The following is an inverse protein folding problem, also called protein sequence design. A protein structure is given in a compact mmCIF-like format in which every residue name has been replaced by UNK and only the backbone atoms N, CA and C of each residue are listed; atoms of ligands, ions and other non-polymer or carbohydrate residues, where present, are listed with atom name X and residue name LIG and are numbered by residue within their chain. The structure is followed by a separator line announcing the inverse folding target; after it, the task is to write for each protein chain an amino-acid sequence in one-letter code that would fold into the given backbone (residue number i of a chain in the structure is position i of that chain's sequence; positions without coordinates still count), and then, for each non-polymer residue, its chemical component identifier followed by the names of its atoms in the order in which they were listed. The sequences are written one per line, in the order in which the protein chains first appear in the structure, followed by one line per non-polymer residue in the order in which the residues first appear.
data_IF_355193975271
#
_entry.id   IF_355193975271
#
_cell.length_a   1.000
_cell.length_b   1.000
_cell.length_c   1.000
_cell.angle_alpha   90.00
_cell.angle_beta   90.00
_cell.angle_gamma   90.00
#
_symmetry.space_group_name_H-M   'P 1'
#
loop_
_entity.id
_entity.type
_entity.pdbx_description
1 polymer ?
#
# COMPACT_ATOMS: atom_id res chain seq x y z
N UNK A 1 61.98 7.78 67.80
CA UNK A 1 60.94 6.48 68.25
C UNK A 1 59.76 6.28 67.35
N UNK A 2 60.24 4.99 67.15
CA UNK A 2 59.16 3.93 66.07
C UNK A 2 57.98 3.79 67.38
N UNK A 3 56.91 3.32 66.96
CA UNK A 3 56.50 2.21 66.18
C UNK A 3 55.27 1.66 65.49
N UNK A 4 55.56 0.94 64.47
CA UNK A 4 54.90 -0.65 64.22
C UNK A 4 53.50 -0.14 63.28
N UNK A 5 53.86 -0.73 62.17
CA UNK A 5 53.00 -1.14 60.67
C UNK A 5 52.24 -2.39 61.59
N UNK A 6 50.84 -2.47 61.44
CA UNK A 6 49.77 -3.32 61.23
C UNK A 6 49.07 -3.56 60.32
N UNK A 7 49.59 -4.58 59.19
CA UNK A 7 48.69 -5.20 57.95
C UNK A 7 47.55 -5.17 57.87
N UNK A 8 46.84 -4.85 57.48
CA UNK A 8 45.08 -5.51 56.65
C UNK A 8 46.09 -6.05 55.58
N UNK A 9 45.04 -7.50 55.84
CA UNK A 9 44.80 -8.26 54.55
C UNK A 9 43.75 -7.97 53.99
N UNK A 10 43.78 -7.50 52.80
CA UNK A 10 42.03 -6.92 52.12
C UNK A 10 41.94 -8.70 51.01
N UNK A 11 41.05 -9.62 51.90
CA UNK A 11 40.51 -10.12 51.31
C UNK A 11 39.27 -9.89 49.59
N UNK A 12 39.88 -9.86 48.49
CA UNK A 12 39.35 -9.53 47.10
C UNK A 12 37.77 -10.89 47.17
N UNK A 13 37.04 -10.93 47.27
CA UNK A 13 35.78 -11.73 47.22
C UNK A 13 35.80 -11.74 45.14
N UNK A 14 36.22 -12.44 44.65
CA UNK A 14 35.93 -12.19 42.95
C UNK A 14 34.66 -13.10 42.82
N UNK A 15 33.26 -12.42 42.43
CA UNK A 15 32.08 -12.44 42.23
C UNK A 15 32.03 -12.90 40.97
N UNK A 16 32.24 -14.41 40.69
CA UNK A 16 31.85 -14.95 39.16
C UNK A 16 30.22 -14.66 39.06
N UNK A 17 29.51 -13.38 38.47
CA UNK A 17 28.69 -13.50 37.57
C UNK A 17 28.20 -14.48 36.37
N UNK A 18 28.21 -15.56 36.95
CA UNK A 18 27.33 -16.70 35.95
C UNK A 18 26.50 -15.65 34.96
N UNK A 19 26.49 -15.13 34.18
CA UNK A 19 25.73 -14.43 32.87
C UNK A 19 24.84 -15.88 31.97
N UNK A 20 23.71 -16.03 32.71
CA UNK A 20 22.80 -16.78 31.86
C UNK A 20 22.80 -16.25 30.02
N UNK A 21 23.22 -16.47 29.51
CA UNK A 21 23.25 -16.20 27.94
C UNK A 21 21.77 -17.14 27.70
N UNK A 22 20.55 -15.92 27.63
CA UNK A 22 19.15 -16.48 27.07
C UNK A 22 19.54 -16.90 25.30
N UNK A 23 19.62 -17.44 24.84
CA UNK A 23 19.17 -17.58 23.06
C UNK A 23 18.48 -16.59 22.95
N UNK A 24 19.11 -15.56 21.85
CA UNK A 24 18.06 -14.66 21.07
C UNK A 24 17.54 -15.66 20.51
N UNK A 25 16.33 -15.68 20.31
CA UNK A 25 15.41 -16.11 19.56
C UNK A 25 15.48 -14.99 18.09
N UNK A 26 15.86 -15.36 17.21
CA UNK A 26 15.93 -15.02 16.19
C UNK A 26 14.75 -15.63 15.38
N UNK A 27 13.77 -14.15 15.38
CA UNK A 27 12.14 -14.29 15.11
C UNK A 27 12.36 -14.25 13.28
N UNK A 28 12.69 -15.36 12.77
CA UNK A 28 12.95 -15.77 11.50
C UNK A 28 11.16 -14.77 11.01
N UNK A 29 11.03 -13.70 11.04
CA UNK A 29 10.12 -12.67 9.73
C UNK A 29 9.78 -13.87 8.84
N UNK A 30 9.23 -14.48 8.77
CA UNK A 30 9.03 -15.02 7.63
C UNK A 30 7.74 -14.44 6.97
N UNK A 31 8.05 -13.46 6.06
CA UNK A 31 7.05 -12.93 5.28
C UNK A 31 5.50 -13.58 5.28
N UNK A 32 4.29 -13.25 5.42
CA UNK A 32 3.28 -14.07 5.65
C UNK A 32 3.11 -14.81 4.24
N UNK A 33 3.05 -13.60 3.07
CA UNK A 33 2.96 -14.13 1.65
C UNK A 33 4.25 -14.02 1.08
N UNK A 34 4.76 -15.10 1.00
CA UNK A 34 6.40 -15.42 -0.16
C UNK A 34 6.41 -15.24 -1.48
N UNK A 35 5.83 -16.07 -1.59
CA UNK A 35 4.87 -16.27 -2.99
C UNK A 35 3.25 -15.68 -3.58
N UNK A 36 3.09 -15.93 -5.04
CA UNK A 36 2.10 -15.68 -5.18
C UNK A 36 0.91 -16.53 -5.39
N UNK A 37 -0.24 -16.52 -4.69
CA UNK A 37 -0.96 -18.12 -4.38
C UNK A 37 -1.75 -17.94 -5.68
N UNK A 38 -2.73 -19.07 -5.94
CA UNK A 38 -3.21 -19.81 -6.83
C UNK A 38 -4.49 -18.58 -7.41
N UNK A 39 -4.10 -18.14 -8.65
CA UNK A 39 -5.08 -17.00 -9.39
C UNK A 39 -6.84 -17.09 -8.59
N UNK A 40 -7.43 -17.90 -8.30
CA UNK A 40 -8.77 -17.99 -7.97
C UNK A 40 -8.61 -16.95 -6.57
N UNK A 41 -7.62 -17.17 -6.00
CA UNK A 41 -7.70 -16.29 -4.62
C UNK A 41 -7.56 -15.12 -4.45
N UNK A 42 -7.35 -14.42 -5.81
CA UNK A 42 -7.46 -13.63 -5.88
C UNK A 42 -8.48 -12.58 -6.80
N UNK A 43 -9.78 -13.50 -7.23
CA UNK A 43 -10.68 -13.11 -7.80
C UNK A 43 -11.83 -12.99 -7.11
N UNK A 44 -12.92 -12.01 -7.98
CA UNK A 44 -13.85 -11.74 -6.63
C UNK A 44 -15.67 -12.59 -7.86
N UNK A 45 -16.39 -12.47 -7.08
CA UNK A 45 -17.47 -12.50 -7.90
C UNK A 45 -17.64 -11.47 -8.97
N UNK A 46 -17.98 -11.27 -10.01
CA UNK A 46 -18.16 -10.25 -10.65
C UNK A 46 -18.40 -9.04 -10.32
N UNK A 47 -20.24 -9.22 -9.83
CA UNK A 47 -20.66 -8.53 -9.16
C UNK A 47 -20.74 -7.67 -7.62
N UNK A 48 -20.02 -8.44 -6.97
CA UNK A 48 -19.46 -8.36 -5.74
C UNK A 48 -17.94 -7.25 -5.91
N UNK A 49 -17.80 -7.57 -7.11
CA UNK A 49 -16.11 -6.26 -7.36
C UNK A 49 -16.72 -5.15 -8.26
N UNK A 50 -17.42 -5.35 -8.98
CA UNK A 50 -18.63 -4.26 -9.64
C UNK A 50 -18.78 -3.09 -8.49
N UNK A 51 -19.57 -3.63 -7.39
CA UNK A 51 -19.91 -3.15 -6.44
C UNK A 51 -18.96 -2.64 -5.20
N UNK A 52 -17.88 -3.35 -5.32
CA UNK A 52 -16.85 -2.79 -4.31
C UNK A 52 -15.96 -1.33 -4.98
N UNK A 53 -15.50 -1.72 -6.03
CA UNK A 53 -15.20 -0.83 -7.33
C UNK A 53 -15.83 0.45 -6.67
N UNK A 54 -17.46 0.57 -7.43
CA UNK A 54 -18.10 1.44 -7.30
C UNK A 54 -18.32 2.61 -5.99
N UNK A 55 -17.82 1.58 -4.62
CA UNK A 55 -17.83 2.39 -3.75
C UNK A 55 -16.78 2.82 -3.43
N UNK A 56 -15.89 3.05 -4.00
CA UNK A 56 -14.76 3.54 -4.07
C UNK A 56 -14.85 5.22 -4.14
N UNK A 57 -15.88 5.68 -4.63
CA UNK A 57 -15.77 7.28 -5.21
C UNK A 57 -17.59 7.51 -4.66
N UNK A 58 -17.68 8.90 -4.37
CA UNK A 58 -19.29 9.08 -4.59
C UNK A 58 -20.25 9.10 -4.90
N UNK A 59 -21.08 8.83 -5.05
CA UNK A 59 -22.42 8.16 -6.24
C UNK A 59 -22.49 9.21 -7.21
N UNK A 60 -22.33 10.41 -7.60
CA UNK A 60 -22.56 11.41 -8.79
C UNK A 60 -21.27 10.98 -9.65
N UNK A 61 -19.92 9.94 -8.84
CA UNK A 61 -19.08 10.34 -9.46
C UNK A 61 -19.40 8.94 -10.42
N UNK A 62 -19.04 7.74 -9.58
CA UNK A 62 -19.01 6.55 -9.44
C UNK A 62 -20.13 5.49 -10.76
N UNK A 63 -21.52 6.33 -10.10
CA UNK A 63 -22.89 5.72 -11.56
C UNK A 63 -22.35 5.67 -12.50
N UNK A 64 -21.49 6.78 -12.68
CA UNK A 64 -21.38 7.30 -14.80
C UNK A 64 -19.26 7.12 -14.40
N UNK A 65 -19.28 5.93 -14.13
CA UNK A 65 -17.86 6.09 -14.13
C UNK A 65 -17.78 4.41 -14.89
N UNK A 66 -16.58 3.97 -15.79
CA UNK A 66 -16.66 2.78 -15.94
C UNK A 66 -15.76 2.03 -15.04
N UNK A 67 -16.56 0.81 -15.07
CA UNK A 67 -16.20 -0.34 -14.02
C UNK A 67 -15.01 -1.75 -15.16
N UNK A 68 -13.78 -1.22 -14.24
CA UNK A 68 -12.70 -2.78 -14.49
C UNK A 68 -12.98 -3.92 -13.52
N UNK A 69 -12.92 -4.62 -13.74
CA UNK A 69 -12.93 -6.48 -13.39
C UNK A 69 -12.04 -7.15 -13.57
N UNK A 70 -10.96 -7.53 -12.74
CA UNK A 70 -9.91 -8.49 -12.49
C UNK A 70 -10.63 -9.82 -13.55
N UNK A 71 -9.70 -10.77 -14.29
CA UNK A 71 -10.09 -11.78 -14.63
C UNK A 71 -8.90 -12.60 -14.95
N UNK A 72 -9.18 -13.61 -15.40
CA UNK A 72 -7.70 -14.83 -15.39
C UNK A 72 -6.86 -14.27 -16.73
N UNK A 73 -7.11 -13.16 -17.66
CA UNK A 73 -6.71 -12.63 -18.51
C UNK A 73 -6.32 -11.62 -17.94
N UNK A 74 -6.50 -10.78 -17.17
CA UNK A 74 -6.69 -9.17 -16.60
C UNK A 74 -7.42 -8.37 -16.51
N UNK A 75 -7.48 -7.33 -16.39
CA UNK A 75 -9.04 -6.42 -15.89
C UNK A 75 -9.52 -5.99 -17.58
N UNK A 76 -11.05 -6.57 -17.20
CA UNK A 76 -11.74 -6.02 -18.38
C UNK A 76 -12.75 -4.93 -17.77
N UNK A 77 -13.33 -4.27 -19.18
CA UNK A 77 -14.39 -3.64 -18.85
C UNK A 77 -15.84 -4.36 -18.44
N UNK A 78 -16.12 -4.36 -17.42
CA UNK A 78 -17.51 -4.60 -16.86
C UNK A 78 -18.81 -4.01 -17.07
N UNK A 79 -18.12 -2.86 -16.87
CA UNK A 79 -19.86 -1.49 -17.40
C UNK A 79 -18.91 -0.39 -17.93
N UNK A 80 -19.48 -0.05 -19.23
CA UNK A 80 -19.15 1.30 -19.60
C UNK A 80 -19.44 2.38 -19.35
N UNK A 81 -18.28 3.65 -19.10
CA UNK A 81 -18.32 4.76 -18.08
C UNK A 81 -18.90 6.02 -19.09
N UNK A 82 -18.93 6.82 -18.64
CA UNK A 82 -19.12 8.57 -19.50
C UNK A 82 -18.88 9.68 -19.11
N UNK A 83 -18.36 9.33 -17.95
CA UNK A 83 -17.86 10.51 -17.35
C UNK A 83 -16.41 10.60 -17.25
N UNK A 84 -16.05 9.85 -18.01
CA UNK A 84 -14.07 9.42 -18.17
C UNK A 84 -13.88 8.94 -16.81
N UNK A 85 -13.86 8.79 -15.59
CA UNK A 85 -13.74 8.15 -14.61
C UNK A 85 -13.31 6.50 -14.68
N UNK A 86 -12.62 6.03 -14.20
CA UNK A 86 -12.18 4.58 -14.15
C UNK A 86 -12.29 3.88 -12.94
N UNK A 87 -13.01 3.28 -12.01
CA UNK A 87 -13.16 2.54 -11.09
C UNK A 87 -13.02 0.79 -11.39
N UNK A 88 -11.93 0.56 -10.03
CA UNK A 88 -11.41 -0.76 -10.42
C UNK A 88 -11.33 -1.19 -8.74
N UNK A 89 -11.29 -2.84 -8.80
CA UNK A 89 -10.41 -2.89 -7.16
C UNK A 89 -8.95 -3.44 -7.66
N UNK A 90 -7.94 -2.85 -7.06
CA UNK A 90 -6.73 -3.30 -7.17
C UNK A 90 -6.30 -4.41 -6.26
N UNK A 91 -5.20 -5.05 -6.96
CA UNK A 91 -4.71 -6.68 -6.08
C UNK A 91 -3.02 -6.00 -5.35
N UNK A 92 -3.05 -6.50 -4.65
CA UNK A 92 -1.45 -6.69 -3.71
C UNK A 92 -0.30 -6.28 -4.68
N UNK A 93 -0.25 -6.75 -5.93
CA UNK A 93 0.81 -6.59 -6.72
C UNK A 93 0.76 -5.09 -7.27
N UNK A 94 -0.20 -3.98 -7.07
CA UNK A 94 0.09 -2.57 -7.22
C UNK A 94 1.02 -1.88 -6.66
N UNK A 95 1.18 -2.60 -5.28
CA UNK A 95 1.75 -2.18 -3.54
C UNK A 95 3.70 -2.46 -5.08
N UNK A 96 4.20 -1.19 -3.65
CA UNK A 96 5.95 -1.21 -3.76
C UNK A 96 6.42 -2.60 -3.80
N UNK A 97 7.56 -2.88 -4.67
CA UNK A 97 7.62 -4.44 -4.80
C UNK A 97 8.40 -5.34 -3.56
N UNK A 98 8.77 -4.67 -3.19
CA UNK A 98 9.23 -4.61 -1.57
C UNK A 98 8.46 -4.86 -0.01
N UNK A 99 7.09 -4.09 -0.84
CA UNK A 99 6.35 -4.55 0.31
C UNK A 99 5.62 -5.51 0.82
N UNK A 100 5.59 -6.16 2.10
CA UNK A 100 5.47 -7.23 2.60
C UNK A 100 4.33 -8.32 2.17
N UNK A 101 3.32 -7.17 2.08
CA UNK A 101 1.84 -7.65 1.59
C UNK A 101 1.77 -7.64 -0.16
N UNK A 102 2.69 -7.68 -0.98
CA UNK A 102 3.30 -7.65 -2.47
C UNK A 102 2.34 -9.05 -2.86
N UNK A 103 2.18 -10.13 -2.11
CA UNK A 103 1.55 -11.57 -2.64
C UNK A 103 0.28 -11.60 -1.90
N UNK A 104 -0.46 -10.75 -0.59
CA UNK A 104 -1.08 -11.01 -0.37
C UNK A 104 -2.56 -10.89 -1.03
N UNK A 105 -3.23 -12.18 -1.07
CA UNK A 105 -4.02 -12.50 -2.29
C UNK A 105 -5.34 -11.71 -1.37
N UNK A 106 -5.60 -11.48 0.31
CA UNK A 106 -6.86 -10.35 0.45
C UNK A 106 -6.76 -9.58 0.08
N UNK A 107 -5.99 -8.90 -0.52
CA UNK A 107 -5.92 -7.54 -0.63
C UNK A 107 -6.77 -6.63 -1.38
N UNK A 108 -7.86 -5.67 -1.21
CA UNK A 108 -8.77 -5.17 -1.81
C UNK A 108 -8.54 -3.62 -1.55
N UNK A 109 -8.10 -3.17 -2.76
CA UNK A 109 -7.69 -1.73 -2.95
C UNK A 109 -8.84 -1.43 -3.78
N UNK A 110 -9.96 -0.89 -3.84
CA UNK A 110 -10.88 -0.07 -4.39
C UNK A 110 -10.72 1.04 -5.12
N UNK A 111 -10.52 1.68 -5.90
CA UNK A 111 -10.34 2.69 -6.15
C UNK A 111 -10.97 3.56 -7.07
N UNK A 112 -11.03 4.96 -7.46
CA UNK A 112 -11.94 5.63 -9.11
C UNK A 112 -11.16 6.70 -9.51
N UNK A 113 -10.15 6.16 -10.64
CA UNK A 113 -9.31 7.22 -10.77
C UNK A 113 -9.99 8.47 -11.54
N UNK A 114 -9.47 10.02 -11.97
CA UNK A 114 -10.01 10.63 -12.52
C UNK A 114 -9.37 10.39 -13.88
N UNK A 115 -9.92 11.22 -15.09
CA UNK A 115 -9.42 10.84 -16.19
C UNK A 115 -8.36 11.36 -16.45
N UNK A 116 -7.21 12.13 -16.12
CA UNK A 116 -5.68 12.17 -15.98
C UNK A 116 -5.12 11.15 -15.74
N UNK A 117 -5.98 10.40 -14.42
CA UNK A 117 -5.09 9.15 -13.99
C UNK A 117 -5.77 8.14 -14.77
N UNK A 118 -6.87 7.92 -15.13
CA UNK A 118 -7.44 6.63 -16.07
C UNK A 118 -6.15 6.52 -17.56
N UNK A 119 -5.83 7.94 -17.81
CA UNK A 119 -4.79 7.83 -18.91
C UNK A 119 -3.50 7.60 -18.41
N UNK A 120 -3.13 8.00 -17.30
CA UNK A 120 -1.55 8.04 -17.37
C UNK A 120 -1.03 6.92 -16.17
N UNK A 121 -2.16 6.94 -14.84
CA UNK A 121 -1.90 5.97 -14.07
C UNK A 121 -2.00 4.35 -14.34
N UNK A 122 -3.64 4.43 -14.77
CA UNK A 122 -4.18 3.25 -15.07
C UNK A 122 -3.29 1.97 -16.06
N UNK A 123 -2.25 2.89 -17.21
CA UNK A 123 -1.81 1.59 -17.82
C UNK A 123 -0.50 1.27 -17.10
N UNK A 124 -0.72 1.69 -16.15
CA UNK A 124 0.74 0.87 -15.39
C UNK A 124 0.15 -0.30 -14.72
N UNK A 125 -1.08 -0.13 -13.48
CA UNK A 125 -1.65 -1.18 -13.14
C UNK A 125 -2.05 -2.29 -14.19
N UNK A 126 -2.88 -1.94 -14.94
CA UNK A 126 -2.59 -2.82 -15.96
C UNK A 126 -1.82 -3.80 -16.70
N UNK A 127 -0.35 -3.15 -16.87
CA UNK A 127 0.74 -3.92 -17.36
C UNK A 127 0.95 -4.76 -16.42
N UNK A 128 1.38 -4.07 -14.83
CA UNK A 128 2.09 -4.95 -14.42
C UNK A 128 0.96 -6.39 -13.84
N UNK A 129 -0.30 -5.93 -14.01
CA UNK A 129 -1.21 -7.09 -13.95
C UNK A 129 -0.78 -8.19 -15.11
N UNK A 130 -0.75 -7.51 -15.72
CA UNK A 130 -0.40 -8.48 -17.14
C UNK A 130 1.22 -9.54 -16.82
N UNK A 131 1.98 -8.63 -16.42
CA UNK A 131 3.35 -9.22 -16.42
C UNK A 131 3.27 -10.51 -15.60
N UNK A 132 2.35 -9.97 -14.34
CA UNK A 132 2.02 -11.39 -13.07
C UNK A 132 1.46 -12.73 -13.73
N UNK A 133 0.37 -12.23 -14.32
CA UNK A 133 -0.81 -12.98 -14.71
C UNK A 133 0.52 -14.04 -15.61
N UNK A 134 1.12 -13.58 -16.82
CA UNK A 134 1.91 -14.46 -17.35
C UNK A 134 2.16 -15.25 -16.37
N UNK A 135 3.00 -15.19 -15.23
CA UNK A 135 3.99 -15.72 -14.23
C UNK A 135 5.55 -15.33 -13.71
N UNK A 136 5.55 -13.74 -14.27
CA UNK A 136 6.33 -13.46 -13.91
C UNK A 136 6.71 -13.04 -12.31
N UNK A 137 8.46 -13.32 -12.14
CA UNK A 137 9.12 -12.74 -10.45
C UNK A 137 8.47 -11.19 -9.95
N UNK A 138 8.42 -10.79 -9.05
CA UNK A 138 8.92 -9.70 -8.90
C UNK A 138 10.31 -9.18 -9.65
N UNK A 139 11.03 -9.56 -9.56
CA UNK A 139 12.34 -9.22 -10.57
C UNK A 139 11.86 -8.94 -11.92
N UNK A 140 11.61 -9.55 -12.73
CA UNK A 140 11.21 -9.48 -14.00
C UNK A 140 10.25 -8.46 -14.34
N UNK A 141 9.15 -8.44 -13.77
CA UNK A 141 8.09 -7.57 -13.54
C UNK A 141 8.59 -6.42 -13.68
N UNK A 142 9.65 -5.84 -12.38
CA UNK A 142 10.38 -4.82 -12.35
C UNK A 142 11.17 -4.10 -13.13
N UNK A 143 11.71 -5.34 -14.51
CA UNK A 143 12.48 -4.99 -14.99
C UNK A 143 11.74 -4.59 -16.10
N UNK A 144 10.66 -5.20 -16.47
CA UNK A 144 9.89 -4.68 -17.68
C UNK A 144 9.19 -3.68 -17.62
N UNK A 145 8.69 -3.33 -16.15
CA UNK A 145 8.31 -2.30 -16.09
C UNK A 145 9.10 -0.84 -16.41
N UNK A 146 10.11 -1.05 -15.92
CA UNK A 146 11.08 -0.12 -16.06
C UNK A 146 11.65 0.36 -17.72
N UNK A 147 11.81 -1.11 -18.31
CA UNK A 147 12.41 -0.86 -19.97
C UNK A 147 10.62 -0.27 -20.72
N UNK A 148 9.49 -0.52 -20.36
CA UNK A 148 8.49 0.23 -20.87
C UNK A 148 8.31 1.57 -20.19
N UNK A 149 8.89 2.15 -19.89
CA UNK A 149 9.06 3.46 -19.40
C UNK A 149 10.11 4.16 -19.74
N UNK A 150 11.11 3.37 -20.41
CA UNK A 150 12.57 4.22 -21.34
C UNK A 150 12.16 3.86 -22.24
N UNK A 151 11.39 3.26 -23.14
CA UNK A 151 10.80 2.51 -24.62
C UNK A 151 9.70 4.13 -24.72
N UNK A 152 8.66 4.68 -23.57
CA UNK A 152 8.19 5.34 -23.43
C UNK A 152 6.14 4.62 -23.91
N UNK A 153 6.38 3.40 -24.01
CA UNK A 153 5.38 2.51 -23.50
C UNK A 153 4.68 2.58 -22.82
N UNK A 154 4.94 3.38 -21.58
CA UNK A 154 4.08 3.62 -20.05
C UNK A 154 4.52 4.94 -20.64
N UNK A 155 2.46 5.45 -20.11
CA UNK A 155 2.83 7.54 -20.64
C UNK A 155 3.37 7.95 -18.91
N UNK A 156 3.92 9.08 -19.31
CA UNK A 156 4.36 10.05 -17.78
C UNK A 156 3.08 10.14 -17.28
N UNK A 157 2.79 10.22 -15.92
CA UNK A 157 1.49 11.11 -15.03
C UNK A 157 1.09 12.47 -15.71
N UNK A 158 0.02 12.52 -15.81
CA UNK A 158 -0.69 13.60 -16.45
C UNK A 158 -1.00 14.67 -14.99
N UNK A 159 -0.94 15.61 -15.10
CA UNK A 159 -1.24 17.19 -14.26
C UNK A 159 -2.49 16.38 -13.71
N UNK A 160 -2.40 16.97 -11.97
CA UNK A 160 -3.75 16.38 -11.52
C UNK A 160 -4.24 14.77 -11.52
N UNK A 161 -3.33 14.34 -12.03
CA UNK A 161 -4.01 12.55 -11.67
C UNK A 161 -4.05 12.23 -9.90
N UNK A 162 -5.07 12.16 -10.01
CA UNK A 162 -5.72 11.75 -8.57
C UNK A 162 -7.20 10.33 -8.63
N UNK A 163 -7.14 9.39 -7.55
CA UNK A 163 -7.99 9.11 -7.61
C UNK A 163 -8.56 8.67 -5.79
N UNK A 164 -10.12 8.33 -6.14
CA UNK A 164 -10.63 8.34 -4.58
C UNK A 164 -10.70 7.02 -4.57
N UNK A 165 -10.35 6.84 -2.65
CA UNK A 165 -10.35 5.36 -2.03
C UNK A 165 -11.27 5.83 -0.54
N UNK A 166 -12.30 5.24 -0.89
CA UNK A 166 -13.22 5.95 -0.51
C UNK A 166 -14.44 4.82 0.48
N UNK A 167 -13.88 3.47 0.00
CA UNK A 167 -14.77 2.35 0.17
C UNK A 167 -14.58 1.92 1.51
N UNK A 168 -15.71 1.43 2.67
CA UNK A 168 -15.75 1.03 3.97
C UNK A 168 -15.10 -0.42 3.63
N UNK A 169 -15.70 -1.20 2.60
CA UNK A 169 -14.99 -2.78 2.51
C UNK A 169 -13.32 -2.59 1.64
N UNK A 170 -13.15 -1.32 1.54
CA UNK A 170 -11.08 -1.74 1.45
C UNK A 170 -10.45 -2.69 2.10
N UNK A 171 -9.28 -3.34 2.11
CA UNK A 171 -8.49 -3.99 2.82
C UNK A 171 -7.35 -4.11 2.18
N UNK A 172 -6.62 -2.94 2.45
CA UNK A 172 -4.80 -2.79 2.40
C UNK A 172 -3.84 -3.57 3.05
N UNK A 173 -3.80 -4.33 3.68
CA UNK A 173 -2.62 -5.40 4.25
C UNK A 173 -3.46 -6.09 5.72
N UNK A 174 -2.62 -6.51 5.81
CA UNK A 174 -2.93 -7.45 7.26
C UNK A 174 -2.41 -6.34 8.78
N UNK A 175 -1.73 -5.58 8.47
CA UNK A 175 -1.62 -4.77 9.91
C UNK A 175 -2.36 -4.44 10.40
N UNK A 176 -2.35 -4.06 11.73
CA UNK A 176 -3.72 -3.31 12.30
C UNK A 176 -3.87 -1.71 11.84
N UNK A 177 -2.84 -0.75 11.65
CA UNK A 177 -2.56 0.12 10.98
C UNK A 177 -3.22 0.74 9.81
N UNK A 178 -3.41 -0.59 8.83
CA UNK A 178 -3.99 -0.96 7.93
C UNK A 178 -5.75 -1.02 7.60
N UNK A 179 -6.53 -0.74 9.35
CA UNK A 179 -7.86 0.05 8.89
C UNK A 179 -7.57 1.12 8.25
N UNK A 180 -7.76 1.65 6.90
CA UNK A 180 -7.25 2.59 6.33
C UNK A 180 -8.23 3.76 6.37
N UNK A 181 -8.38 4.76 6.86
CA UNK A 181 -9.02 5.77 6.54
C UNK A 181 -9.44 6.20 5.44
N UNK A 182 -11.03 6.94 4.99
CA UNK A 182 -11.24 6.96 3.64
C UNK A 182 -9.99 8.20 3.19
N UNK A 183 -9.31 8.11 2.26
CA UNK A 183 -8.52 9.21 1.60
C UNK A 183 -8.83 8.96 0.14
N UNK A 184 -8.25 10.45 -0.48
CA UNK A 184 -8.02 10.83 -1.87
C UNK A 184 -6.44 10.41 -1.97
N UNK A 185 -5.91 10.23 -3.59
CA UNK A 185 -4.22 9.90 -3.42
C UNK A 185 -4.31 10.67 -4.93
N UNK A 186 -3.21 11.47 -4.86
CA UNK A 186 -2.90 12.09 -5.75
C UNK A 186 -1.39 11.65 -6.59
N UNK A 187 -1.40 11.22 -7.58
CA UNK A 187 0.07 10.75 -8.21
C UNK A 187 0.87 12.04 -8.82
N UNK A 188 1.91 12.28 -8.12
CA UNK A 188 2.79 13.04 -8.40
C UNK A 188 3.77 12.95 -9.15
N UNK A 189 4.95 13.42 -10.23
CA UNK A 189 5.71 12.82 -10.49
C UNK A 189 7.00 12.54 -9.48
N UNK A 190 8.12 11.62 -9.48
CA UNK A 190 9.17 11.42 -8.26
C UNK A 190 10.08 12.74 -8.48
N UNK A 191 9.94 13.64 -9.58
CA UNK A 191 11.23 14.50 -9.19
C UNK A 191 9.99 15.59 -8.28
N UNK A 192 9.08 15.48 -8.53
CA UNK A 192 8.60 16.88 -7.46
C UNK A 192 8.66 17.19 -5.81
N UNK A 193 9.81 17.67 -5.28
CA UNK A 193 10.23 18.21 -4.32
C UNK A 193 9.85 19.02 -3.58
N UNK A 194 8.35 19.30 -4.08
CA UNK A 194 7.79 20.83 -2.98
C UNK A 194 7.85 20.21 -1.73
N UNK A 195 7.71 20.37 -0.59
CA UNK A 195 7.38 20.60 0.68
C UNK A 195 5.61 20.61 0.78
N UNK A 196 5.42 19.33 1.22
CA UNK A 196 3.57 19.88 1.38
C UNK A 196 3.05 19.45 3.40
N UNK A 197 4.19 19.24 4.04
CA UNK A 197 3.68 18.72 5.25
C UNK A 197 3.23 17.59 5.91
N UNK A 198 3.97 16.63 4.81
CA UNK A 198 3.40 15.37 4.66
C UNK A 198 3.71 14.64 5.76
N UNK A 199 3.90 13.57 6.26
CA UNK A 199 4.32 12.69 7.48
C UNK A 199 4.57 12.88 8.72
N UNK A 200 4.12 14.71 8.83
CA UNK A 200 3.77 15.16 10.39
C UNK A 200 3.08 14.50 11.11
N UNK A 201 3.47 14.71 12.50
CA UNK A 201 2.66 14.18 13.64
C UNK A 201 1.28 15.30 13.59
N UNK A 202 -0.20 14.47 13.76
CA UNK A 202 -1.11 14.99 13.23
C UNK A 202 -1.66 15.55 11.72
N UNK A 203 -0.35 15.62 10.96
CA UNK A 203 -0.91 16.30 9.24
C UNK A 203 -1.72 15.07 8.91
N UNK A 204 -3.19 15.84 8.33
CA UNK A 204 -3.73 14.10 7.35
C UNK A 204 -3.02 13.72 6.15
N UNK A 205 -1.85 14.47 5.42
CA UNK A 205 -1.07 14.56 4.74
C UNK A 205 -0.08 13.17 4.53
N UNK A 206 -0.21 12.38 4.11
CA UNK A 206 1.03 11.33 3.88
C UNK A 206 1.21 10.81 2.36
N UNK A 207 2.51 10.76 2.13
CA UNK A 207 3.56 10.89 1.35
C UNK A 207 3.71 8.85 1.07
N UNK A 208 4.03 8.37 0.01
CA UNK A 208 4.37 6.85 -0.46
C UNK A 208 4.86 6.95 -1.55
N UNK A 209 6.39 7.11 -1.97
CA UNK A 209 6.96 6.71 -3.03
C UNK A 209 7.04 5.80 -3.58
N UNK A 210 7.34 5.63 -5.27
CA UNK A 210 6.85 4.26 -6.11
C UNK A 210 8.03 4.55 -6.90
N UNK A 211 9.38 4.52 -7.04
CA UNK A 211 10.44 4.42 -7.89
C UNK A 211 10.26 3.96 -9.01
N UNK A 212 9.52 2.62 -8.53
CA UNK A 212 8.81 1.94 -9.80
C UNK A 212 8.31 2.37 -10.66
N UNK A 213 7.08 2.93 -10.67
CA UNK A 213 6.12 3.76 -11.69
C UNK A 213 6.26 5.07 -11.34
N UNK A 214 7.58 5.18 -11.15
CA UNK A 214 8.36 7.34 -11.18
C UNK A 214 7.34 8.16 -10.52
N UNK A 215 7.10 7.49 -9.51
CA UNK A 215 5.62 8.55 -8.72
C UNK A 215 5.75 8.36 -7.18
N UNK A 216 5.38 9.67 -6.74
CA UNK A 216 4.87 9.61 -5.42
C UNK A 216 3.32 9.71 -5.32
N UNK A 217 2.70 8.71 -4.82
CA UNK A 217 1.75 8.58 -4.23
C UNK A 217 1.16 9.52 -2.72
N UNK A 218 0.66 10.91 -3.23
CA UNK A 218 0.37 11.74 -1.86
C UNK A 218 -1.39 11.64 -1.61
N UNK A 219 -1.30 10.74 -0.12
CA UNK A 219 -2.46 10.53 0.40
C UNK A 219 -2.82 11.64 1.23
N UNK A 220 -4.27 12.41 1.19
CA UNK A 220 -5.30 13.12 2.00
C UNK A 220 -6.19 12.22 2.32
N UNK A 221 -5.92 12.07 3.96
CA UNK A 221 -7.20 11.64 4.64
C UNK A 221 -8.47 12.53 4.40
N UNK A 222 -9.62 11.90 4.63
CA UNK A 222 -10.90 12.67 4.85
C UNK A 222 -12.19 12.28 5.64
N UNK A 223 -12.67 12.97 6.27
CA UNK A 223 -13.44 12.67 7.31
C UNK A 223 -14.86 11.03 7.09
N UNK A 224 -15.09 11.20 5.77
CA UNK A 224 -15.96 10.33 5.09
C UNK A 224 -16.16 9.14 4.62
N UNK A 225 -16.52 8.44 4.37
CA UNK A 225 -16.68 7.44 3.53
C UNK A 225 -17.42 7.62 2.61
N UNK A 226 -17.53 7.16 1.14
CA UNK A 226 -18.36 7.40 -0.17
C UNK A 226 -19.85 7.52 0.07
N UNK A 227 -20.27 6.88 0.89
CA UNK A 227 -22.04 6.61 1.56
C UNK A 227 -21.89 8.09 2.36
N UNK A 228 -21.32 9.36 2.60
CA UNK A 228 -21.48 10.30 3.55
C UNK A 228 -21.59 9.75 4.92
N UNK A 229 -21.32 8.59 5.59
CA UNK A 229 -20.81 8.44 6.67
C UNK A 229 -19.27 8.92 7.14
N UNK A 230 -19.54 9.32 8.52
CA UNK A 230 -18.21 9.68 9.09
C UNK A 230 -17.29 8.41 9.37
N UNK A 231 -15.84 8.48 9.29
CA UNK A 231 -14.92 7.68 9.21
C UNK A 231 -14.64 7.56 10.90
N UNK A 232 -14.58 6.56 11.64
CA UNK A 232 -13.99 6.03 13.08
C UNK A 232 -12.74 7.15 13.72
N UNK A 233 -13.10 8.05 14.21
CA UNK A 233 -11.95 8.94 14.53
C UNK A 233 -11.23 8.08 15.56
N UNK A 234 -9.67 8.05 15.36
CA UNK A 234 -8.77 7.16 16.29
C UNK A 234 -8.84 6.99 17.93
N UNK A 235 -9.72 8.25 17.92
CA UNK A 235 -9.83 9.04 20.05
C UNK A 235 -11.04 7.39 20.19
N UNK A 236 -11.57 6.74 19.31
CA UNK A 236 -12.39 5.57 19.77
C UNK A 236 -12.12 4.57 20.77
N UNK A 237 -10.78 3.98 19.71
CA UNK A 237 -9.86 2.82 19.81
C UNK A 237 -9.22 2.75 20.64
N UNK A 238 -8.95 3.53 21.73
CA UNK A 238 -8.04 4.08 23.11
C UNK A 238 -8.68 3.50 24.10
N UNK A 239 -9.85 2.90 24.56
CA UNK A 239 -10.78 2.40 25.33
C UNK A 239 -11.46 1.34 25.44
N UNK A 240 -10.48 0.02 25.11
CA UNK A 240 -11.58 -1.14 25.39
C UNK A 240 -9.86 -2.15 26.28
#
# INVERSE_FOLDING_TARGET
MNPKMIGGIAVFALLLALGTAWPARTQNSQTPYPKMAPLDQYLMDRNAEIALARSAAPEPIARDAEVMVLRSRGYETAVKGRNGFVCLVERSWTKPIDDPDFWNHNLRGPLCLNPPAARSYLPITIKKTELILAGESKSQMAHDIKAAFDKKELPSLEPGAMCYMLAKGQYLGDQPAHNWHPHVMFFIPETDSVARGENLAGSPVLTSPDPLDRLTVLMILVPKWSDGTAALSEHTMGNK
#
